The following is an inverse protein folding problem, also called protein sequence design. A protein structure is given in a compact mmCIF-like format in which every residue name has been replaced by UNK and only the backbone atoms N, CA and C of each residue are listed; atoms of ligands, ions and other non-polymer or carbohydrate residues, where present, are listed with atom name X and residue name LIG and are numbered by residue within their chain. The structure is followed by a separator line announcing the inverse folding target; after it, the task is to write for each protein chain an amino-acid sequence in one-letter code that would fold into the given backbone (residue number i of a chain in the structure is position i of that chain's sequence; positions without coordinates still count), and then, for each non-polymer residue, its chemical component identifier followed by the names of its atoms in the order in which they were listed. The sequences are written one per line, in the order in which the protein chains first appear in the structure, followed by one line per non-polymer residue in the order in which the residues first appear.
data_IF_186383050015
#
_entry.id   IF_186383050015
#
_cell.length_a   1.000
_cell.length_b   1.000
_cell.length_c   1.000
_cell.angle_alpha   90.00
_cell.angle_beta   90.00
_cell.angle_gamma   90.00
#
_symmetry.space_group_name_H-M   'P 1'
#
loop_
_entity.id
_entity.type
_entity.pdbx_description
1 polymer ?
#
# COMPACT_ATOMS: atom_id res chain seq x y z
N UNK A 1 1.51 -7.61 12.33
CA UNK A 1 1.69 -7.70 11.20
C UNK A 1 2.21 -7.49 9.93
N UNK A 2 2.44 -8.96 9.12
CA UNK A 2 3.69 -8.92 7.83
C UNK A 2 2.97 -9.50 6.74
N UNK A 3 2.86 -8.13 5.49
CA UNK A 3 2.13 -8.56 4.34
C UNK A 3 2.99 -8.61 3.22
N UNK A 4 2.88 -9.87 2.83
CA UNK A 4 4.20 -10.05 1.26
C UNK A 4 2.86 -9.52 0.29
N UNK A 5 3.28 -9.35 -1.11
CA UNK A 5 3.15 -8.68 -2.66
C UNK A 5 2.86 -10.06 -2.83
N UNK A 6 1.78 -9.90 -3.93
CA UNK A 6 1.92 -11.16 -5.28
C UNK A 6 2.56 -10.46 -6.27
N UNK A 7 3.77 -11.01 -7.01
CA UNK A 7 4.25 -10.54 -7.97
C UNK A 7 4.18 -11.50 -9.20
N UNK A 8 3.85 -10.85 -10.46
CA UNK A 8 3.97 -11.26 -11.39
C UNK A 8 5.07 -11.09 -12.97
N UNK A 9 5.10 -11.63 -13.51
CA UNK A 9 5.24 -11.07 -14.93
C UNK A 9 4.12 -11.94 -15.79
N UNK A 10 2.85 -10.69 -16.79
CA UNK A 10 1.96 -11.16 -16.77
C UNK A 10 2.28 -11.76 -18.07
N UNK A 11 3.17 -11.56 -18.99
CA UNK A 11 3.57 -11.64 -20.34
C UNK A 11 4.70 -13.42 -20.39
N UNK A 12 4.83 -13.63 -19.00
CA UNK A 12 5.74 -14.76 -19.14
C UNK A 12 4.99 -15.98 -19.11
N UNK A 13 4.84 -16.24 -20.15
CA UNK A 13 4.31 -18.13 -20.35
C UNK A 13 4.75 -19.02 -20.01
N UNK A 14 6.08 -19.20 -20.22
CA UNK A 14 7.38 -19.90 -19.91
C UNK A 14 7.49 -19.65 -18.34
N UNK A 15 7.16 -19.10 -17.59
CA UNK A 15 7.79 -19.13 -16.22
C UNK A 15 9.26 -18.69 -16.49
N UNK A 16 10.04 -18.02 -17.31
CA UNK A 16 11.34 -17.76 -17.48
C UNK A 16 11.68 -16.43 -16.17
N UNK A 17 10.52 -16.18 -15.35
CA UNK A 17 11.48 -15.12 -14.20
C UNK A 17 10.66 -16.03 -13.14
N UNK A 18 11.41 -16.61 -12.39
CA UNK A 18 10.92 -17.22 -10.62
C UNK A 18 10.22 -16.31 -9.85
N UNK A 19 9.44 -16.54 -8.60
CA UNK A 19 8.91 -15.74 -7.89
C UNK A 19 10.03 -15.13 -7.35
N UNK A 20 11.43 -15.66 -6.85
CA UNK A 20 11.95 -15.16 -5.58
C UNK A 20 12.68 -13.61 -6.02
N UNK A 21 12.92 -13.98 -7.85
CA UNK A 21 13.54 -12.65 -8.72
C UNK A 21 12.52 -11.82 -8.52
N UNK A 22 11.13 -11.98 -8.96
CA UNK A 22 10.09 -10.97 -8.94
C UNK A 22 10.20 -10.26 -7.62
N UNK A 23 9.94 -11.04 -6.82
CA UNK A 23 9.90 -10.48 -5.31
C UNK A 23 10.89 -9.69 -5.02
N UNK A 24 12.26 -9.68 -5.18
CA UNK A 24 13.68 -8.83 -5.35
C UNK A 24 13.24 -7.35 -5.62
N UNK A 25 12.26 -7.05 -6.75
CA UNK A 25 12.51 -6.41 -7.67
C UNK A 25 11.89 -4.50 -6.95
N UNK A 26 12.19 -3.77 -7.16
CA UNK A 26 12.33 -2.33 -5.62
C UNK A 26 11.99 -1.19 -7.19
N UNK A 27 10.89 -1.20 -8.38
CA UNK A 27 10.45 -1.05 -8.99
C UNK A 27 10.01 0.54 -8.23
N UNK A 28 10.40 2.55 -8.99
CA UNK A 28 9.76 3.11 -8.50
C UNK A 28 8.17 2.86 -9.19
N UNK A 29 7.69 3.82 -8.09
CA UNK A 29 6.27 3.96 -8.09
C UNK A 29 5.36 3.08 -7.38
N UNK A 30 6.29 1.87 -6.97
CA UNK A 30 5.60 0.40 -6.19
C UNK A 30 6.13 0.42 -4.83
N UNK A 31 5.29 -0.19 -3.45
CA UNK A 31 5.33 -0.42 -2.84
C UNK A 31 6.57 -1.53 -2.91
N UNK A 32 7.60 -1.63 -1.82
CA UNK A 32 8.29 -3.33 -1.62
C UNK A 32 7.55 -4.21 -1.58
N UNK A 33 8.31 -5.48 -1.94
CA UNK A 33 7.60 -7.31 -1.27
C UNK A 33 7.04 -7.13 -0.28
N UNK A 34 7.80 -6.41 1.18
CA UNK A 34 7.35 -6.87 2.15
C UNK A 34 6.85 -5.31 2.98
N UNK A 35 5.59 -5.88 3.26
CA UNK A 35 5.10 -4.34 4.04
C UNK A 35 4.88 -4.86 5.53
N UNK A 36 5.31 -4.22 6.24
CA UNK A 36 5.56 -4.16 8.12
C UNK A 36 4.65 -3.50 8.72
N UNK A 37 3.37 -3.73 9.44
CA UNK A 37 2.53 -2.71 9.83
C UNK A 37 2.31 -3.50 11.42
N UNK A 38 2.03 -2.51 11.99
CA UNK A 38 1.58 -2.52 13.78
C UNK A 38 0.19 -1.75 13.68
N UNK A 39 -0.71 -2.39 14.65
CA UNK A 39 -1.50 -1.68 15.29
C UNK A 39 -1.22 -0.18 15.94
N UNK A 40 -2.34 0.85 15.61
CA UNK A 40 -1.77 2.16 15.97
C UNK A 40 -1.13 3.28 14.75
N UNK A 41 -0.24 2.20 14.31
CA UNK A 41 1.08 3.13 13.05
C UNK A 41 -0.10 3.71 12.26
N UNK A 42 0.74 4.52 11.59
CA UNK A 42 -0.14 5.55 10.61
C UNK A 42 0.82 5.10 9.23
N UNK A 43 -0.40 5.48 8.74
CA UNK A 43 0.36 5.23 6.89
C UNK A 43 -0.25 5.92 5.67
N UNK A 44 0.01 6.19 4.78
CA UNK A 44 -0.41 6.69 3.54
C UNK A 44 -1.05 6.42 2.60
N UNK A 45 -1.74 6.51 2.39
CA UNK A 45 -2.62 5.70 0.70
C UNK A 45 -1.53 6.20 -0.40
N UNK A 46 -1.59 5.65 -1.30
CA UNK A 46 -0.20 5.38 -2.27
C UNK A 46 -1.38 5.67 -3.53
N UNK A 47 -2.56 5.55 -4.35
CA UNK A 47 -3.32 5.63 -5.03
C UNK A 47 -4.96 6.03 -4.81
N UNK A 48 -5.12 6.80 -6.11
CA UNK A 48 -6.66 7.88 -5.79
C UNK A 48 -7.44 5.86 -5.84
N UNK A 49 -8.39 5.46 -4.89
CA UNK A 49 -9.33 4.41 -4.93
C UNK A 49 -10.70 5.24 -4.89
N UNK A 50 -11.08 6.30 -4.48
CA UNK A 50 -12.38 6.96 -4.18
C UNK A 50 -11.80 7.75 -3.37
N UNK A 51 -11.87 9.43 -4.43
CA UNK A 51 -11.19 10.62 -4.15
C UNK A 51 -12.46 11.35 -3.70
N UNK A 52 -13.38 11.20 -4.17
CA UNK A 52 -15.16 11.62 -3.31
C UNK A 52 -15.20 11.56 -1.77
N UNK A 53 -14.50 9.99 -1.37
CA UNK A 53 -14.73 9.73 0.03
C UNK A 53 -13.65 9.97 0.68
N UNK A 54 -12.79 10.85 0.31
CA UNK A 54 -11.35 10.84 0.65
C UNK A 54 -9.83 9.89 0.57
N UNK A 55 -10.49 8.77 -0.15
CA UNK A 55 -10.03 7.89 -0.41
C UNK A 55 -9.05 8.48 -1.50
N UNK A 56 -7.93 9.23 -1.36
CA UNK A 56 -6.84 9.37 -2.25
C UNK A 56 -5.66 9.34 -1.96
N UNK A 57 -4.76 9.36 -3.16
CA UNK A 57 -3.18 9.42 -2.84
C UNK A 57 -3.35 10.40 -2.02
N UNK A 58 -1.97 10.40 -0.65
CA UNK A 58 -1.55 11.23 0.10
C UNK A 58 -2.81 10.97 1.32
N UNK A 59 -3.47 10.56 1.49
CA UNK A 59 -4.77 10.45 2.31
C UNK A 59 -3.85 9.63 3.60
N UNK A 60 -3.92 10.23 5.36
CA UNK A 60 -3.04 9.69 5.89
C UNK A 60 -4.53 8.93 6.65
N UNK A 61 -3.98 7.71 7.22
CA UNK A 61 -4.58 6.66 7.82
C UNK A 61 -3.81 6.36 8.88
N UNK A 62 -4.75 6.18 10.02
CA UNK A 62 -4.80 4.98 11.23
C UNK A 62 -4.78 4.00 11.45
N UNK A 63 -4.27 2.50 11.12
CA UNK A 63 -4.21 1.31 11.05
C UNK A 63 -4.76 0.81 13.11
N UNK A 64 -6.21 1.02 13.26
CA UNK A 64 -6.52 0.34 14.61
C UNK A 64 -6.64 -1.19 14.49
N UNK A 65 -6.43 -1.71 13.47
CA UNK A 65 -7.07 -2.93 13.51
C UNK A 65 -6.39 -4.11 12.10
N UNK A 66 -6.13 -5.48 11.85
CA UNK A 66 -6.31 -5.96 10.67
C UNK A 66 -7.06 -7.08 10.28
N UNK A 67 -7.57 -7.04 9.49
CA UNK A 67 -8.75 -8.27 8.70
C UNK A 67 -8.12 -9.61 7.64
N UNK A 68 -8.72 -10.29 7.74
CA UNK A 68 -8.32 -11.63 6.80
C UNK A 68 -7.29 -11.29 5.54
N UNK A 69 -8.20 -9.98 4.82
CA UNK A 69 -7.55 -9.63 4.01
C UNK A 69 -8.68 -8.32 3.23
N UNK A 70 -8.48 -7.96 4.12
CA UNK A 70 -8.21 -6.44 4.11
C UNK A 70 -7.61 -5.47 5.99
N UNK A 71 -6.80 -4.12 5.63
CA UNK A 71 -6.63 -3.35 6.50
C UNK A 71 -7.37 -2.49 6.68
N UNK A 72 -7.75 -2.91 7.81
CA UNK A 72 -9.01 -1.58 8.66
C UNK A 72 -8.00 -0.23 9.35
N UNK A 73 -8.08 0.71 8.19
CA UNK A 73 -8.14 1.82 8.66
C UNK A 73 -8.70 3.08 8.78
N UNK A 74 -8.77 4.15 9.35
CA UNK A 74 -9.01 5.48 9.46
C UNK A 74 -8.73 6.59 9.47
N UNK A 75 -9.37 7.58 8.65
CA UNK A 75 -8.38 8.76 8.12
C UNK A 75 -8.57 10.00 9.64
N UNK A 76 -7.10 10.20 9.58
CA UNK A 76 -6.80 10.98 10.54
C UNK A 76 -7.36 12.53 10.65
N UNK A 77 -7.12 12.76 9.26
CA UNK A 77 -7.04 14.49 8.94
C UNK A 77 -7.95 14.47 7.96
N UNK A 78 -8.45 15.95 7.98
CA UNK A 78 -9.77 16.67 6.84
C UNK A 78 -10.83 16.48 7.02
N UNK A 79 -11.60 16.89 6.18
CA UNK A 79 -13.08 16.70 5.67
C UNK A 79 -13.65 15.78 6.09
N UNK A 80 -12.98 14.05 5.68
CA UNK A 80 -13.20 13.34 5.85
C UNK A 80 -12.71 12.18 7.44
N UNK A 81 -11.77 13.24 8.06
CA UNK A 81 -11.70 12.33 9.98
C UNK A 81 -12.37 11.33 10.24
N UNK A 82 -12.12 10.86 11.20
CA UNK A 82 -12.46 9.39 11.79
C UNK A 82 -13.56 8.34 10.89
N UNK A 83 -13.26 9.21 9.15
CA UNK A 83 -13.74 7.67 8.86
C UNK A 83 -13.27 6.63 8.50
N UNK A 84 -13.52 5.31 9.36
CA UNK A 84 -13.66 3.84 8.96
C UNK A 84 -13.58 3.47 7.59
N UNK A 85 -12.20 2.73 6.94
CA UNK A 85 -12.18 2.16 5.92
C UNK A 85 -11.52 0.89 5.88
N UNK A 86 -11.92 0.08 4.89
CA UNK A 86 -11.04 -0.95 4.72
C UNK A 86 -10.20 -1.18 3.13
N UNK A 87 -8.96 -1.42 3.00
CA UNK A 87 -8.02 -1.34 2.11
C UNK A 87 -7.88 -2.57 1.60
N UNK A 88 -8.56 -2.97 0.33
CA UNK A 88 -8.32 -4.40 -0.36
C UNK A 88 -6.41 -4.45 -0.58
N UNK A 89 -5.83 -5.24 -0.72
CA UNK A 89 -5.09 -5.49 -2.30
C UNK A 89 -5.47 -5.04 -3.42
N UNK A 90 -4.80 -3.86 -4.18
CA UNK A 90 -5.19 -4.15 -5.54
C UNK A 90 -3.35 -4.30 -6.19
N UNK A 91 -3.97 -4.65 -7.75
CA UNK A 91 -2.91 -4.69 -8.93
C UNK A 91 -2.12 -3.31 -8.65
N UNK A 92 -0.93 -3.13 -8.53
CA UNK A 92 -0.23 -2.46 -8.81
C UNK A 92 0.85 -2.23 -10.02
N UNK A 93 0.93 -0.84 -11.09
CA UNK A 93 1.69 -1.73 -12.04
C UNK A 93 3.15 -0.46 -11.90
N UNK A 94 4.36 -0.74 -12.42
CA UNK A 94 5.11 -0.16 -11.76
C UNK A 94 5.10 1.56 -13.01
N UNK A 95 6.47 2.73 -12.92
CA UNK A 95 5.87 3.96 -13.67
C UNK A 95 6.68 3.86 -14.66
N UNK A 96 5.78 4.40 -15.90
CA UNK A 96 6.08 4.37 -17.32
C UNK A 96 7.35 4.41 -17.79
N UNK A 97 8.31 5.05 -16.97
CA UNK A 97 10.03 5.04 -16.94
C UNK A 97 10.52 3.66 -16.73
N UNK A 98 10.04 2.85 -16.21
CA UNK A 98 10.46 1.57 -15.75
C UNK A 98 10.65 0.95 -16.73
N UNK A 99 11.36 0.00 -17.25
CA UNK A 99 11.99 -0.63 -18.76
C UNK A 99 12.18 -2.19 -18.02
N UNK A 100 10.79 -2.86 -17.92
CA UNK A 100 11.39 -4.24 -17.69
C UNK A 100 11.00 -4.83 -19.11
N UNK A 101 12.10 -6.27 -19.56
CA UNK A 101 11.73 -6.99 -20.08
C UNK A 101 10.09 -8.15 -20.59
N UNK A 102 9.53 -7.61 -19.26
CA UNK A 102 8.50 -7.89 -19.47
C UNK A 102 7.34 -7.18 -18.42
N UNK A 103 6.03 -7.38 -18.40
CA UNK A 103 4.83 -6.79 -18.08
C UNK A 103 5.10 -7.12 -16.36
N UNK A 104 5.42 -6.29 -15.09
CA UNK A 104 5.60 -6.62 -14.37
C UNK A 104 4.63 -6.01 -13.65
N UNK A 105 3.97 -6.75 -12.57
CA UNK A 105 2.50 -6.56 -12.00
C UNK A 105 2.89 -6.94 -10.15
N UNK A 106 2.72 -5.84 -9.59
CA UNK A 106 2.36 -6.35 -8.09
C UNK A 106 1.18 -6.00 -7.06
N UNK A 107 0.65 -6.87 -6.63
CA UNK A 107 -0.38 -7.65 -5.97
C UNK A 107 -0.32 -6.96 -4.51
N UNK A 108 -0.80 -6.11 -4.00
CA UNK A 108 -0.33 -5.07 -2.81
C UNK A 108 -1.92 -4.41 -1.95
N UNK A 109 -1.42 -4.25 -0.61
CA UNK A 109 -1.94 -3.21 0.03
C UNK A 109 -1.34 -1.53 -0.80
N UNK A 110 -2.49 -0.42 -1.26
CA UNK A 110 -1.17 0.61 -1.80
C UNK A 110 -1.28 1.46 -0.53
N UNK A 111 -0.41 1.30 0.25
CA UNK A 111 -0.19 2.03 1.95
C UNK A 111 0.92 1.61 1.51
N UNK A 112 2.28 3.02 1.99
CA UNK A 112 3.35 2.86 2.90
C UNK A 112 3.11 3.50 4.28
N UNK A 113 4.07 2.66 5.25
CA UNK A 113 4.55 3.53 6.65
C UNK A 113 4.38 5.34 6.65
N UNK A 114 3.77 5.57 7.28
CA UNK A 114 4.38 7.27 7.68
C UNK A 114 4.95 7.56 8.98
N UNK A 115 5.92 8.54 8.17
CA UNK A 115 6.75 8.81 9.23
C UNK A 115 7.20 9.84 10.54
N UNK A 116 5.74 10.83 10.14
CA UNK A 116 5.19 11.13 10.83
C UNK A 116 4.25 11.38 12.17
N UNK A 117 5.54 12.19 13.35
CA UNK A 117 4.89 11.63 14.81
C UNK A 117 3.74 11.62 15.17
N UNK A 118 2.91 10.92 16.16
CA UNK A 118 1.84 11.61 17.25
C UNK A 118 2.41 12.69 17.67
N UNK A 119 1.90 13.60 17.40
CA UNK A 119 1.68 14.71 18.57
C UNK A 119 0.49 14.41 19.48
N UNK A 120 1.48 14.15 20.62
CA UNK A 120 0.16 14.14 21.77
C UNK A 120 -0.07 15.27 22.45
N UNK A 121 -1.67 15.74 22.00
CA UNK A 121 -1.89 16.98 22.47
C UNK A 121 -2.57 16.33 24.00
N UNK A 122 -1.10 16.44 25.27
CA UNK A 122 -1.37 16.57 26.32
C UNK A 122 -1.02 18.37 26.34
N UNK A 123 -2.82 19.07 26.81
CA UNK A 123 -2.73 20.18 27.01
C UNK A 123 -1.84 20.86 27.92
N UNK A 124 -1.21 21.95 27.55
CA UNK A 124 -0.33 22.70 28.70
C UNK A 124 -1.08 23.87 28.72
#
# INVERSE_FOLDING_TARGET
MVYHSFDCAVDDHHNYYPSDFLNGLTPNGLPPHILKLKINCHVILLRNIDPVNGHCNGTRLMVPAFQKNAIDAEIIVGQHAEKRIFLPRIPLCPSDDEMFPFQFKRKKFPVRLSFAMMVNKSQG
#
